data_IF_851082129202
#
_entry.id   IF_851082129202
#
_cell.length_a   1.000
_cell.length_b   1.000
_cell.length_c   1.000
_cell.angle_alpha   90.00
_cell.angle_beta   90.00
_cell.angle_gamma   90.00
#
_symmetry.space_group_name_H-M   'P 1'
#
loop_
_entity.id
_entity.type
_entity.pdbx_description
1 polymer ?
#
# COMPACT_ATOMS: atom_id res chain seq x y z
N UNK A 1 -13.64 -21.77 4.33
CA UNK A 1 -12.32 -20.89 4.83
C UNK A 1 -12.18 -19.80 4.54
N UNK A 2 -12.30 -18.50 4.69
CA UNK A 2 -12.68 -17.34 4.16
C UNK A 2 -10.82 -16.81 4.05
N UNK A 3 -10.57 -16.72 2.97
CA UNK A 3 -8.75 -16.11 2.65
C UNK A 3 -9.44 -14.70 3.17
N UNK A 4 -9.47 -14.34 3.84
CA UNK A 4 -8.88 -12.73 3.92
C UNK A 4 -7.78 -12.35 3.23
N UNK A 5 -7.98 -11.56 2.05
CA UNK A 5 -6.75 -10.73 1.41
C UNK A 5 -6.37 -9.82 2.01
N UNK A 6 -5.55 -10.10 2.98
CA UNK A 6 -4.82 -9.19 4.48
C UNK A 6 -4.33 -8.64 3.25
N UNK A 7 -4.34 -7.48 2.46
CA UNK A 7 -3.43 -6.63 1.47
C UNK A 7 -1.42 -7.23 1.53
N UNK A 8 -1.79 -8.38 1.37
CA UNK A 8 -0.33 -9.12 1.44
C UNK A 8 0.51 -8.35 0.28
N UNK A 9 1.43 -7.93 0.97
CA UNK A 9 2.84 -7.62 0.35
C UNK A 9 3.24 -8.72 -0.76
N UNK A 10 2.84 -8.82 -1.77
CA UNK A 10 3.40 -9.92 -2.39
C UNK A 10 3.78 -10.05 -3.38
N UNK A 11 5.05 -10.28 -4.21
CA UNK A 11 5.03 -10.17 -5.92
C UNK A 11 3.81 -10.68 -6.52
N UNK A 12 3.18 -10.25 -7.18
CA UNK A 12 2.16 -10.84 -8.24
C UNK A 12 2.18 -11.65 -8.75
N UNK A 13 3.94 -11.66 -9.52
CA UNK A 13 4.57 -12.87 -10.40
C UNK A 13 5.29 -13.99 -9.61
N UNK A 14 5.59 -13.70 -8.46
CA UNK A 14 6.12 -14.89 -7.68
C UNK A 14 5.65 -15.64 -6.17
N UNK A 15 4.83 -14.47 -6.03
CA UNK A 15 4.04 -14.83 -4.92
C UNK A 15 5.07 -14.51 -3.71
N UNK A 16 6.18 -14.58 -4.35
CA UNK A 16 6.87 -14.01 -2.35
C UNK A 16 6.57 -13.15 -1.80
N UNK A 17 6.81 -12.95 -0.31
CA UNK A 17 6.32 -12.01 0.18
C UNK A 17 7.26 -10.69 0.24
N UNK A 18 6.48 -9.70 -0.16
CA UNK A 18 7.82 -8.37 -0.55
C UNK A 18 7.52 -7.80 1.15
N UNK A 19 9.50 -7.49 1.11
CA UNK A 19 9.59 -6.92 2.65
C UNK A 19 9.62 -5.35 2.66
N UNK A 20 9.80 -5.19 3.80
CA UNK A 20 9.97 -3.24 3.41
C UNK A 20 9.94 -2.71 2.60
N UNK A 21 9.31 -1.41 2.15
CA UNK A 21 9.08 -0.81 1.05
C UNK A 21 11.07 -0.31 1.32
N UNK A 22 11.77 -0.40 -0.09
CA UNK A 22 13.16 0.33 0.58
C UNK A 22 13.01 2.15 0.29
N UNK A 23 11.89 2.49 -0.52
CA UNK A 23 11.44 4.25 -0.79
C UNK A 23 10.10 4.58 -0.14
N UNK A 24 9.84 5.29 0.34
CA UNK A 24 8.93 6.22 0.73
C UNK A 24 8.71 8.04 0.27
N UNK A 25 7.69 8.01 -0.57
CA UNK A 25 7.39 9.07 -1.12
C UNK A 25 5.92 9.88 -0.86
N UNK A 26 5.87 10.86 -0.48
CA UNK A 26 4.23 11.58 -0.14
C UNK A 26 4.01 12.48 -1.41
N UNK A 27 3.13 12.68 -2.25
CA UNK A 27 2.55 13.80 -2.78
C UNK A 27 1.51 14.63 -2.64
N UNK A 28 1.66 15.42 -2.35
CA UNK A 28 0.21 16.08 -1.94
C UNK A 28 -0.70 15.13 -0.62
N UNK A 29 -2.16 14.63 -1.63
CA UNK A 29 -2.33 13.42 -0.56
C UNK A 29 -2.63 12.11 -0.84
N UNK A 30 -1.60 11.35 -1.43
CA UNK A 30 -1.04 10.43 -1.88
C UNK A 30 0.52 10.04 -1.18
N UNK A 31 0.41 8.80 -0.07
CA UNK A 31 1.63 7.85 0.29
C UNK A 31 1.75 6.79 -0.83
N UNK A 32 3.02 7.13 -1.13
CA UNK A 32 3.94 6.13 -2.14
C UNK A 32 4.63 5.16 -1.65
N UNK A 33 4.81 3.86 -1.61
CA UNK A 33 5.43 3.01 -0.99
C UNK A 33 6.45 2.10 -2.31
N UNK A 34 7.47 1.82 -2.41
CA UNK A 34 7.83 1.26 -3.51
C UNK A 34 8.75 0.19 -2.37
N UNK A 35 8.57 -0.82 -3.82
CA UNK A 35 9.32 -2.25 -3.17
C UNK A 35 9.74 -3.17 -4.49
N UNK A 36 10.93 -3.51 -4.31
CA UNK A 36 11.95 -4.40 -5.09
C UNK A 36 11.77 -6.17 -4.71
N UNK A 37 11.16 -7.04 -5.64
CA UNK A 37 11.16 -8.41 -5.38
C UNK A 37 12.48 -8.99 -5.76
N UNK A 38 13.50 -9.25 -4.71
CA UNK A 38 14.43 -10.11 -4.60
C UNK A 38 14.76 -11.51 -5.54
N UNK A 39 13.35 -12.24 -5.60
CA UNK A 39 13.27 -13.29 -6.54
C UNK A 39 13.33 -13.30 -8.14
N UNK A 40 12.88 -12.07 -8.26
CA UNK A 40 12.28 -11.96 -9.78
C UNK A 40 13.30 -10.53 -10.49
N UNK A 41 13.44 -9.16 -9.24
CA UNK A 41 14.43 -8.03 -9.65
C UNK A 41 13.34 -7.35 -10.29
N UNK A 42 11.86 -7.03 -10.00
CA UNK A 42 11.00 -6.70 -10.44
C UNK A 42 10.66 -5.23 -9.09
N UNK A 43 10.64 -4.33 -9.69
CA UNK A 43 10.09 -2.89 -8.54
C UNK A 43 9.05 -2.69 -8.94
N UNK A 44 8.20 -2.35 -7.81
CA UNK A 44 6.63 -2.19 -8.05
C UNK A 44 5.96 -0.51 -6.87
N UNK A 45 5.13 -0.17 -7.07
CA UNK A 45 5.11 1.06 -6.13
C UNK A 45 3.17 0.56 -5.84
N UNK A 46 2.70 0.58 -4.33
CA UNK A 46 1.81 1.17 -4.05
C UNK A 46 1.24 2.65 -3.72
N UNK A 47 0.71 2.91 -4.19
CA UNK A 47 -0.28 4.20 -3.74
C UNK A 47 -1.28 4.06 -3.02
N UNK A 48 -0.96 4.93 -1.77
CA UNK A 48 -2.15 4.69 -0.74
C UNK A 48 -2.91 6.36 -0.65
N UNK A 49 -4.10 6.60 -1.08
CA UNK A 49 -4.62 7.86 -0.88
C UNK A 49 -5.13 8.09 0.58
N UNK A 50 -4.65 9.02 1.00
CA UNK A 50 -5.50 9.60 2.23
C UNK A 50 -6.39 10.07 1.37
N UNK A 51 -7.43 9.47 1.50
CA UNK A 51 -9.24 9.54 1.23
C UNK A 51 -9.06 10.66 2.35
N UNK A 52 -9.12 11.88 2.22
CA UNK A 52 -9.73 12.60 3.06
C UNK A 52 -10.92 12.10 4.04
N UNK A 53 -10.60 11.28 5.34
CA UNK A 53 -11.81 10.93 6.26
C UNK A 53 -12.28 12.47 6.62
N UNK A 54 -13.48 12.73 5.18
CA UNK A 54 -14.49 13.62 6.01
C UNK A 54 -14.48 13.43 7.25
N UNK A 55 -13.89 13.62 8.18
CA UNK A 55 -14.77 14.03 9.69
C UNK A 55 -15.60 14.77 9.56
N UNK A 56 -16.60 13.73 9.21
CA UNK A 56 -18.00 14.42 9.52
C UNK A 56 -18.01 15.20 10.86
N UNK A 57 -17.73 16.79 10.54
CA UNK A 57 -17.94 17.57 11.32
C UNK A 57 -19.79 17.21 12.00
N UNK A 58 -19.77 16.22 13.27
CA UNK A 58 -20.88 15.87 14.25
C UNK A 58 -21.47 17.00 14.03
N UNK A 59 -22.87 17.22 12.74
CA UNK A 59 -23.81 18.80 13.10
C UNK A 59 -24.17 19.09 14.72
N UNK A 60 -23.38 20.17 15.21
CA UNK A 60 -23.65 20.51 16.25
C UNK A 60 -25.03 21.26 16.29
N UNK A 61 -25.62 20.62 16.67
CA UNK A 61 -27.52 20.91 17.48
C UNK A 61 -28.55 21.74 17.21
#
# INVERSE_FOLDING_TARGET
MENTIQKSRQCPKCQTPLNEPYQRAYMEDDYYEFYACESCGKEFSHVYKFSRIEMDEDEPA
#
